data_IF_160847174948
#
_entry.id   IF_160847174948
#
_cell.length_a   1.000
_cell.length_b   1.000
_cell.length_c   1.000
_cell.angle_alpha   90.00
_cell.angle_beta   90.00
_cell.angle_gamma   90.00
#
_symmetry.space_group_name_H-M   'P 1'
#
loop_
_entity.id
_entity.type
_entity.pdbx_description
1 polymer ?
#
# COMPACT_ATOMS: atom_id res chain seq x y z
N UNK A 1 9.95 32.28 -17.03
CA UNK A 1 8.77 31.33 -17.54
C UNK A 1 8.07 31.00 -16.35
N UNK A 2 6.57 31.98 -16.48
CA UNK A 2 5.36 31.26 -15.40
C UNK A 2 5.05 29.57 -16.09
N UNK A 3 5.19 29.06 -15.66
CA UNK A 3 4.16 27.86 -15.90
C UNK A 3 2.64 27.80 -16.01
N UNK A 4 1.93 28.24 -16.68
CA UNK A 4 0.78 28.33 -16.86
C UNK A 4 0.01 26.83 -17.10
N UNK A 5 -0.29 25.80 -15.98
CA UNK A 5 -0.94 24.78 -15.65
C UNK A 5 -2.00 24.68 -16.10
N UNK A 6 -2.32 24.74 -17.82
CA UNK A 6 -3.42 24.30 -18.87
C UNK A 6 -4.32 23.46 -18.08
N UNK A 7 -5.89 24.24 -17.00
CA UNK A 7 -6.21 23.19 -16.24
C UNK A 7 -7.47 22.47 -16.63
N UNK A 8 -7.52 21.82 -17.72
CA UNK A 8 -8.50 21.29 -18.71
C UNK A 8 -8.97 20.25 -17.94
N UNK A 9 -8.34 19.61 -17.60
CA UNK A 9 -8.37 18.05 -16.66
C UNK A 9 -7.84 18.20 -15.73
N UNK A 10 -8.23 17.81 -14.41
CA UNK A 10 -7.75 17.60 -13.05
C UNK A 10 -7.10 15.91 -13.09
N UNK A 11 -5.97 16.17 -12.79
CA UNK A 11 -5.01 14.77 -12.00
C UNK A 11 -5.21 14.65 -10.62
N UNK A 12 -6.03 13.59 -10.08
CA UNK A 12 -6.45 13.32 -8.81
C UNK A 12 -5.54 12.66 -8.23
N UNK A 13 -4.63 12.52 -7.01
CA UNK A 13 -3.97 11.94 -6.47
C UNK A 13 -4.17 11.83 -4.54
N UNK A 14 -4.91 10.63 -4.05
CA UNK A 14 -5.38 10.84 -2.74
C UNK A 14 -4.36 9.45 -2.12
N UNK A 15 -4.19 10.09 -0.85
CA UNK A 15 -3.75 9.02 0.28
C UNK A 15 -4.67 8.39 1.03
N UNK A 16 -4.72 7.48 1.54
CA UNK A 16 -5.44 6.85 2.53
C UNK A 16 -4.39 5.85 3.55
N UNK A 17 -4.94 6.14 5.09
CA UNK A 17 -4.10 5.26 5.74
C UNK A 17 -4.23 3.75 5.52
N UNK A 18 -3.69 2.88 6.27
CA UNK A 18 -3.70 1.26 5.36
C UNK A 18 -3.24 0.69 6.66
N UNK A 19 -4.14 -0.18 7.18
CA UNK A 19 -3.34 -0.96 8.36
C UNK A 19 -3.83 -2.45 7.50
N UNK A 20 -2.84 -4.07 8.00
CA UNK A 20 -2.28 -4.54 7.84
C UNK A 20 -4.06 -5.52 8.10
N UNK A 21 -4.87 -5.47 8.68
CA UNK A 21 -6.41 -5.81 8.57
C UNK A 21 -6.76 -5.21 7.48
N UNK A 22 -6.79 -4.32 6.82
CA UNK A 22 -7.46 -3.70 5.55
C UNK A 22 -6.63 -4.39 4.70
N UNK A 23 -5.99 -5.16 4.41
CA UNK A 23 -5.56 -5.61 3.17
C UNK A 23 -6.19 -6.81 2.14
N UNK A 24 -6.52 -7.69 3.39
CA UNK A 24 -8.01 -8.24 2.75
C UNK A 24 -8.98 -7.74 2.24
N UNK A 25 -9.68 -6.35 2.53
CA UNK A 25 -10.45 -5.90 1.80
C UNK A 25 -10.46 -5.21 0.56
N UNK A 26 -8.52 -4.09 0.57
CA UNK A 26 -8.08 -4.24 -0.50
C UNK A 26 -8.38 -5.38 -1.59
N UNK A 27 -7.71 -6.07 -1.03
CA UNK A 27 -7.32 -7.20 -2.34
C UNK A 27 -8.94 -7.80 -3.10
N UNK A 28 -10.13 -7.59 -2.38
CA UNK A 28 -11.49 -7.88 -2.32
C UNK A 28 -11.96 -6.99 -3.55
N UNK A 29 -11.44 -5.21 -3.28
CA UNK A 29 -11.87 -4.21 -4.24
C UNK A 29 -11.07 -4.60 -5.64
N UNK A 30 -10.15 -4.78 -5.79
CA UNK A 30 -9.19 -5.10 -6.90
C UNK A 30 -10.36 -5.88 -8.23
N UNK A 31 -11.25 -7.31 -7.29
CA UNK A 31 -11.69 -8.36 -8.59
C UNK A 31 -12.79 -7.35 -8.01
N UNK A 32 -13.31 -6.28 -7.74
CA UNK A 32 -14.49 -6.11 -7.79
C UNK A 32 -16.22 -7.08 -6.72
N UNK A 33 -15.12 -8.10 -5.82
CA UNK A 33 -16.38 -8.82 -5.22
C UNK A 33 -16.30 -8.57 -3.72
N UNK A 34 -16.56 -6.68 -3.57
CA UNK A 34 -17.35 -6.81 -2.34
C UNK A 34 -17.46 -5.18 -2.29
N UNK A 35 -18.09 -4.78 -1.81
CA UNK A 35 -18.47 -3.15 -1.66
C UNK A 35 -20.03 -2.60 -2.42
N UNK A 36 -19.80 -1.52 -3.04
CA UNK A 36 -21.07 -0.78 -3.21
C UNK A 36 -20.85 -0.81 -5.37
N UNK A 37 -21.81 -1.95 -5.83
CA UNK A 37 -21.12 -2.32 -7.51
C UNK A 37 -22.02 -1.98 -8.19
N UNK A 38 -22.76 -1.07 -7.29
CA UNK A 38 -24.49 -0.53 -8.51
C UNK A 38 -23.56 0.25 -9.92
N UNK A 39 -22.33 1.29 -9.63
CA UNK A 39 -21.49 1.49 -10.96
C UNK A 39 -20.42 0.69 -11.69
N UNK A 40 -20.30 -0.26 -11.11
CA UNK A 40 -19.64 -1.36 -11.84
C UNK A 40 -20.15 -1.97 -12.73
N UNK A 41 -18.80 -1.93 -14.26
CA UNK A 41 -19.69 -2.98 -14.63
C UNK A 41 -18.82 -4.30 -14.77
N UNK A 42 -19.81 -5.44 -14.79
CA UNK A 42 -19.36 -6.50 -14.04
C UNK A 42 -18.60 -7.47 -15.30
N UNK A 43 -19.09 -6.85 -16.48
CA UNK A 43 -18.23 -7.70 -18.07
C UNK A 43 -16.68 -6.88 -18.19
N UNK A 44 -16.34 -5.94 -17.43
CA UNK A 44 -15.39 -5.54 -18.18
C UNK A 44 -14.08 -5.57 -16.57
N UNK A 45 -14.60 -6.18 -15.41
CA UNK A 45 -13.86 -6.88 -14.30
C UNK A 45 -12.46 -7.51 -14.53
N UNK A 46 -12.61 -8.49 -15.54
CA UNK A 46 -11.95 -9.30 -15.79
C UNK A 46 -10.01 -8.50 -16.44
N UNK A 47 -10.71 -6.99 -16.79
CA UNK A 47 -9.65 -6.37 -17.28
C UNK A 47 -9.02 -5.47 -16.14
N UNK A 48 -9.08 -5.57 -14.58
CA UNK A 48 -8.61 -5.37 -13.67
C UNK A 48 -7.56 -6.35 -13.60
N UNK A 49 -6.50 -5.59 -12.90
CA UNK A 49 -5.03 -6.56 -13.24
C UNK A 49 -4.06 -5.40 -12.06
N UNK A 50 -3.37 -6.16 -11.04
CA UNK A 50 -2.10 -5.45 -10.10
C UNK A 50 -1.14 -4.28 -11.40
N UNK A 51 -0.99 -2.98 -11.11
CA UNK A 51 0.07 -2.14 -11.60
C UNK A 51 1.17 -2.46 -11.20
N UNK A 52 1.66 -2.91 -9.72
CA UNK A 52 2.54 -3.19 -8.98
C UNK A 52 2.38 -4.21 -8.51
N UNK A 53 3.58 -4.57 -8.27
CA UNK A 53 3.65 -6.25 -7.12
C UNK A 53 2.93 -7.40 -7.49
N UNK A 54 3.35 -8.71 -6.91
CA UNK A 54 3.17 -10.01 -7.73
C UNK A 54 1.57 -10.25 -7.12
N UNK A 55 0.45 -10.91 -7.56
CA UNK A 55 -0.64 -11.44 -7.79
C UNK A 55 -1.17 -11.85 -6.39
N UNK A 56 -0.07 -12.34 -5.46
CA UNK A 56 -0.34 -12.42 -4.08
C UNK A 56 0.53 -12.01 -3.04
N UNK A 57 0.75 -10.50 -3.21
CA UNK A 57 1.54 -9.37 -2.74
C UNK A 57 0.90 -9.41 -0.78
N UNK A 58 -0.36 -9.52 -1.04
CA UNK A 58 -1.29 -9.45 0.59
C UNK A 58 -0.81 -10.65 1.10
N UNK A 59 -0.34 -12.00 0.67
CA UNK A 59 -0.51 -13.11 1.32
C UNK A 59 1.17 -12.49 1.77
N UNK A 60 2.41 -11.86 0.64
CA UNK A 60 3.61 -12.09 1.03
C UNK A 60 3.68 -10.64 2.47
N UNK A 61 3.03 -9.59 1.85
CA UNK A 61 3.05 -8.42 3.25
C UNK A 61 2.33 -9.24 4.04
N UNK A 62 1.76 -9.71 4.48
CA UNK A 62 1.28 -10.25 6.01
C UNK A 62 2.65 -11.07 6.50
N UNK A 63 2.86 -12.28 5.83
CA UNK A 63 3.95 -12.92 5.91
C UNK A 63 4.85 -12.42 6.64
N UNK A 64 5.70 -10.96 6.07
CA UNK A 64 6.69 -10.29 6.00
C UNK A 64 6.33 -9.50 7.34
N UNK A 65 5.30 -9.33 7.49
CA UNK A 65 4.85 -8.49 8.85
C UNK A 65 4.92 -9.39 9.95
N UNK A 66 4.57 -10.90 9.81
CA UNK A 66 4.31 -11.26 11.15
C UNK A 66 5.72 -12.01 10.97
N UNK A 67 6.98 -12.35 10.69
CA UNK A 67 8.21 -12.12 9.86
C UNK A 67 8.99 -11.17 11.29
N UNK A 68 8.60 -9.72 10.68
CA UNK A 68 9.41 -8.70 11.49
C UNK A 68 8.55 -8.99 12.85
N UNK A 69 7.60 -9.14 13.26
CA UNK A 69 7.12 -9.17 14.74
C UNK A 69 7.96 -10.26 15.65
N UNK A 70 8.53 -11.19 14.86
CA UNK A 70 9.03 -12.51 15.40
C UNK A 70 10.37 -12.54 15.51
N UNK A 71 10.80 -11.83 14.74
CA UNK A 71 12.50 -11.50 14.52
C UNK A 71 12.92 -9.89 15.71
N UNK A 72 11.97 -9.28 15.91
CA UNK A 72 11.80 -8.09 16.48
C UNK A 72 11.24 -8.34 18.12
N UNK A 73 10.98 -9.27 18.70
CA UNK A 73 10.13 -10.03 20.03
C UNK A 73 11.72 -11.07 19.85
N UNK A 74 12.50 -11.87 19.05
CA UNK A 74 13.49 -12.47 19.52
C UNK A 74 14.71 -11.32 20.04
N UNK A 75 15.34 -10.65 19.39
CA UNK A 75 16.04 -9.55 19.42
C UNK A 75 15.88 -8.42 20.77
N UNK A 76 14.42 -8.42 21.39
CA UNK A 76 14.50 -7.85 22.34
C UNK A 76 14.64 -8.83 23.40
N UNK A 77 14.36 -10.05 23.36
CA UNK A 77 14.00 -11.07 24.78
C UNK A 77 15.91 -11.17 24.10
N UNK A 78 16.68 -11.28 23.66
CA UNK A 78 17.80 -11.81 23.51
C UNK A 78 18.89 -10.01 23.95
N UNK A 79 18.22 -9.31 24.12
CA UNK A 79 18.73 -7.96 24.74
C UNK A 79 18.79 -7.63 25.92
N UNK A 80 17.28 -8.07 26.38
CA UNK A 80 17.12 -8.33 28.07
C UNK A 80 17.81 -9.48 28.71
N UNK A 81 18.26 -10.59 28.09
CA UNK A 81 18.62 -11.56 28.67
C UNK A 81 20.29 -11.59 29.30
N UNK A 82 21.06 -10.51 27.93
CA UNK A 82 22.10 -10.43 27.85
C UNK A 82 22.17 -8.85 28.82
N UNK A 83 21.72 -8.06 29.16
CA UNK A 83 21.50 -7.34 30.46
C UNK A 83 20.70 -8.14 31.66
N UNK A 84 20.10 -9.61 31.91
CA UNK A 84 20.02 -10.22 32.63
C UNK A 84 18.73 -9.87 33.81
N UNK A 85 17.99 -8.99 32.99
CA UNK A 85 16.62 -8.07 33.27
C UNK A 85 15.55 -9.56 33.13
N UNK A 86 15.43 -10.15 34.55
CA UNK A 86 14.27 -11.39 34.55
C UNK A 86 13.09 -10.76 34.68
N UNK A 87 12.43 -9.72 35.51
CA UNK A 87 10.94 -9.21 35.69
C UNK A 87 10.56 -8.65 34.80
N UNK A 88 11.38 -7.99 33.40
CA UNK A 88 11.03 -7.74 32.08
C UNK A 88 11.28 -8.97 30.56
N UNK A 89 11.62 -10.02 31.11
CA UNK A 89 11.56 -11.09 30.40
C UNK A 89 10.28 -11.87 30.48
N UNK A 90 10.22 -12.22 31.66
CA UNK A 90 8.61 -12.75 31.99
C UNK A 90 7.88 -12.15 31.23
N UNK A 91 7.76 -10.75 31.58
CA UNK A 91 6.35 -9.27 31.13
C UNK A 91 6.46 -9.61 30.03
N UNK A 92 7.79 -9.42 28.62
CA UNK A 92 7.52 -9.60 27.52
C UNK A 92 7.39 -11.04 26.77
N UNK A 93 7.45 -12.40 27.71
CA UNK A 93 7.47 -13.44 27.55
C UNK A 93 5.56 -13.95 27.29
N UNK A 94 5.07 -12.94 28.36
CA UNK A 94 3.76 -13.02 28.38
C UNK A 94 2.90 -12.17 27.39
N UNK A 95 3.14 -11.01 27.01
CA UNK A 95 2.57 -10.14 26.42
C UNK A 95 3.06 -10.40 24.55
N UNK A 96 3.99 -11.03 24.36
CA UNK A 96 4.67 -11.22 22.92
C UNK A 96 4.90 -10.60 21.83
N UNK A 97 5.13 -11.14 20.40
CA UNK A 97 5.21 -9.78 19.75
C UNK A 97 4.47 -9.59 19.20
N UNK A 98 5.01 -7.98 18.97
CA UNK A 98 4.20 -6.91 18.75
C UNK A 98 4.41 -6.32 17.11
N UNK A 99 3.75 -5.47 16.78
CA UNK A 99 3.36 -4.99 15.48
C UNK A 99 4.44 -3.99 15.60
N UNK A 100 5.45 -4.25 14.59
CA UNK A 100 6.86 -3.92 14.08
C UNK A 100 6.78 -1.96 13.86
N UNK A 101 5.42 -1.02 13.74
CA UNK A 101 5.72 0.20 13.70
C UNK A 101 4.83 0.58 15.35
N UNK A 102 4.95 2.02 15.10
CA UNK A 102 4.27 2.89 16.11
C UNK A 102 2.98 2.98 15.87
N UNK A 103 2.14 3.00 16.62
CA UNK A 103 0.49 2.99 17.02
C UNK A 103 0.00 4.53 16.09
N UNK A 104 -0.11 4.52 15.07
CA UNK A 104 -0.80 5.96 14.87
C UNK A 104 -2.18 5.92 13.82
N UNK A 105 -2.81 7.18 13.25
CA UNK A 105 -4.42 7.10 12.94
C UNK A 105 -4.65 6.48 12.04
N UNK A 106 -3.42 6.72 11.34
CA UNK A 106 -3.02 6.16 9.82
C UNK A 106 -2.70 5.00 8.97
N UNK A 107 -1.88 3.98 10.53
CA UNK A 107 -1.52 2.57 9.56
C UNK A 107 -0.21 3.20 9.48
N UNK A 108 0.83 1.93 9.20
CA UNK A 108 1.96 1.63 8.68
C UNK A 108 2.06 1.62 7.01
N UNK A 109 0.97 1.30 6.33
CA UNK A 109 0.96 1.90 5.32
C UNK A 109 0.23 3.02 4.53
N UNK A 110 -0.04 3.20 3.18
CA UNK A 110 -0.49 4.30 2.27
C UNK A 110 -0.88 3.40 1.28
N UNK A 111 -2.57 3.12 1.24
CA UNK A 111 -3.12 3.27 -0.34
C UNK A 111 -2.99 4.72 -0.91
N UNK A 112 -3.02 4.56 -2.31
CA UNK A 112 -2.74 6.06 -3.15
C UNK A 112 -3.81 5.53 -4.49
N UNK A 113 -4.83 6.62 -3.89
CA UNK A 113 -5.60 6.42 -5.86
C UNK A 113 -5.16 7.66 -6.52
N UNK A 114 -4.44 6.84 -7.76
CA UNK A 114 -4.19 8.29 -8.52
C UNK A 114 -5.02 7.89 -9.60
N UNK A 115 -5.40 8.83 -10.30
CA UNK A 115 -6.36 8.87 -12.02
C UNK A 115 -6.68 10.24 -12.43
N UNK A 116 -6.94 10.33 -13.58
CA UNK A 116 -7.75 11.83 -13.67
C UNK A 116 -9.28 11.68 -14.45
N UNK A 117 -9.62 13.53 -14.59
CA UNK A 117 -11.12 13.56 -15.35
C UNK A 117 -11.23 12.46 -16.23
N UNK A 118 -12.52 11.74 -16.04
CA UNK A 118 -12.78 11.02 -17.38
C UNK A 118 -13.10 11.25 -18.87
N UNK A 119 -13.31 12.76 -18.76
CA UNK A 119 -13.45 13.19 -20.32
C UNK A 119 -11.44 13.94 -20.96
N UNK A 120 -10.17 13.39 -19.68
CA UNK A 120 -9.25 12.97 -20.13
C UNK A 120 -8.98 12.08 -21.11
N UNK A 121 -9.49 10.76 -20.43
CA UNK A 121 -9.18 9.55 -20.98
C UNK A 121 -10.19 9.07 -22.61
N UNK A 122 -11.34 9.74 -22.42
CA UNK A 122 -12.26 9.93 -23.38
C UNK A 122 -12.01 10.92 -24.77
N UNK A 123 -11.09 12.40 -24.88
CA UNK A 123 -10.63 13.29 -25.50
C UNK A 123 -9.73 12.55 -26.62
N UNK A 124 -9.60 11.30 -26.93
CA UNK A 124 -9.17 10.67 -27.88
C UNK A 124 -10.02 10.09 -28.25
N UNK A 125 -10.14 10.04 -29.82
CA UNK A 125 -10.95 9.74 -31.16
C UNK A 125 -10.94 8.39 -31.22
N UNK A 126 -10.13 7.32 -30.88
CA UNK A 126 -9.91 5.68 -31.05
C UNK A 126 -9.90 5.09 -29.85
N UNK A 127 -10.73 3.85 -29.75
CA UNK A 127 -10.37 2.90 -28.90
C UNK A 127 -9.05 3.06 -28.08
N UNK A 128 -8.43 2.12 -29.86
CA UNK A 128 -6.66 1.86 -29.47
C UNK A 128 -5.94 3.47 -28.56
N UNK A 129 -6.02 4.74 -29.40
CA UNK A 129 -5.35 5.63 -28.44
C UNK A 129 -6.01 6.26 -27.30
N UNK A 130 -6.92 5.71 -26.80
CA UNK A 130 -7.47 5.79 -25.40
C UNK A 130 -7.02 4.84 -24.78
N UNK A 131 -6.56 3.48 -24.92
CA UNK A 131 -6.16 2.10 -24.43
C UNK A 131 -4.65 2.96 -24.10
N UNK A 132 -3.81 2.87 -25.13
CA UNK A 132 -2.56 3.35 -24.95
C UNK A 132 -2.29 4.97 -24.38
N UNK A 133 -2.74 5.80 -23.81
CA UNK A 133 -2.64 6.64 -22.99
C UNK A 133 -3.10 6.08 -21.38
N UNK A 134 -4.28 4.86 -21.22
CA UNK A 134 -4.26 4.98 -20.46
C UNK A 134 -3.07 4.04 -19.68
N UNK A 135 -2.72 3.05 -20.48
CA UNK A 135 -1.72 2.42 -20.06
C UNK A 135 -0.27 3.90 -20.14
N UNK A 136 0.01 4.49 -20.91
CA UNK A 136 0.80 5.16 -20.74
C UNK A 136 0.85 5.96 -19.18
N UNK A 137 -0.36 6.16 -18.94
CA UNK A 137 -0.65 6.78 -17.53
C UNK A 137 -0.40 5.78 -16.33
N UNK A 138 -0.96 4.71 -16.39
CA UNK A 138 -0.55 4.07 -15.52
C UNK A 138 1.03 3.31 -15.45
N UNK A 139 1.99 3.46 -16.20
CA UNK A 139 3.10 3.54 -16.24
C UNK A 139 4.15 4.32 -15.51
N UNK A 140 3.47 5.56 -16.09
CA UNK A 140 4.07 7.16 -15.20
C UNK A 140 3.41 6.96 -13.75
N UNK A 141 2.56 7.03 -13.77
CA UNK A 141 2.26 6.21 -11.91
C UNK A 141 2.92 5.35 -11.42
N UNK A 142 3.50 4.21 -12.33
CA UNK A 142 4.48 3.43 -11.22
C UNK A 142 5.93 3.52 -11.11
N UNK A 143 6.12 3.83 -12.27
CA UNK A 143 7.79 5.13 -12.01
C UNK A 143 7.56 6.73 -11.29
N UNK A 144 6.45 7.14 -10.80
CA UNK A 144 5.78 8.13 -9.99
C UNK A 144 6.33 7.24 -8.38
N UNK A 145 7.31 7.45 -8.11
CA UNK A 145 7.56 7.49 -6.43
C UNK A 145 7.01 8.86 -5.86
N UNK A 146 5.84 8.61 -5.36
CA UNK A 146 6.02 9.51 -3.56
C UNK A 146 6.84 9.18 -3.42
N UNK A 147 7.94 9.96 -2.85
CA UNK A 147 9.11 9.59 -1.74
C UNK A 147 8.03 8.93 -0.58
N UNK A 148 8.94 7.52 0.32
CA UNK A 148 8.38 6.79 1.12
C UNK A 148 7.43 5.67 0.88
N UNK A 149 8.29 5.07 -0.22
CA UNK A 149 8.17 3.29 0.14
C UNK A 149 9.36 2.95 0.69
N UNK A 150 9.69 3.73 1.77
CA UNK A 150 10.86 3.22 2.77
C UNK A 150 10.05 2.24 3.18
N UNK A 151 10.42 1.00 3.79
CA UNK A 151 10.26 0.36 4.92
C UNK A 151 12.02 1.08 5.40
N UNK A 152 11.59 2.01 6.36
CA UNK A 152 12.24 2.63 7.17
C UNK A 152 12.81 1.58 8.13
N UNK A 153 14.27 0.79 7.59
CA UNK A 153 14.61 -0.04 8.18
C UNK A 153 15.21 0.93 9.62
N UNK A 154 14.51 1.34 10.86
CA UNK A 154 15.32 1.47 11.80
C UNK A 154 16.06 1.06 11.99
N UNK A 155 17.04 0.91 12.00
CA UNK A 155 18.44 0.47 12.65
C UNK A 155 18.79 1.56 13.60
N UNK A 156 17.95 1.43 15.17
CA UNK A 156 18.60 1.85 16.22
C UNK A 156 19.57 1.27 16.62
N UNK A 157 21.14 1.34 16.50
CA UNK A 157 22.42 1.03 16.98
C UNK A 157 22.33 2.16 17.51
N UNK A 158 22.46 2.02 19.03
CA UNK A 158 23.13 2.54 20.08
C UNK A 158 23.02 1.98 21.38
#
# INVERSE_FOLDING_TARGET
MVHQSCSKFAIVCRFQGLFPKDIGGYEKHRPRNGGDLGHVDPTRSHLNRPVIGEADWAAQTIAMIEDMKAENFADEIETLTRRRRKKQIKERMAEGPRDPWRATRHGPMREVILTANRDWFDALPTPAARQARAQAFEDAARDWPPATLAVQRLAQLS
#
